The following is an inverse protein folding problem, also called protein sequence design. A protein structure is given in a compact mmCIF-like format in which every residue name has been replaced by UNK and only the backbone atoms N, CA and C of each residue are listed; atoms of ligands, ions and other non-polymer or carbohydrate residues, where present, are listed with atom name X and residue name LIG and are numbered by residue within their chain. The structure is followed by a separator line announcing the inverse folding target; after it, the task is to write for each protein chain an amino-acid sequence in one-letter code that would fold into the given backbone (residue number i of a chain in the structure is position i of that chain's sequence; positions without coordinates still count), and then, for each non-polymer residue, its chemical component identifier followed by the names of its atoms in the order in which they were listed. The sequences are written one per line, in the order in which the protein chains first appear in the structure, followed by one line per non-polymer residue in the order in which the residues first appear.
data_IF_441582476030
#
_entry.id   IF_441582476030
#
_cell.length_a   1.000
_cell.length_b   1.000
_cell.length_c   1.000
_cell.angle_alpha   90.00
_cell.angle_beta   90.00
_cell.angle_gamma   90.00
#
_symmetry.space_group_name_H-M   'P 1'
#
loop_
_entity.id
_entity.type
_entity.pdbx_description
1 polymer ?
#
# COMPACT_ATOMS: atom_id res chain seq x y z
N UNK A 1 -12.02 -1.85 -0.12
CA UNK A 1 -12.68 -3.32 -0.15
C UNK A 1 -12.21 -4.05 -1.56
N UNK A 2 -12.52 -3.52 -2.90
CA UNK A 2 -12.85 -3.63 -3.74
C UNK A 2 -11.35 -3.96 -4.53
N UNK A 3 -10.17 -3.14 -4.12
CA UNK A 3 -8.90 -3.74 -4.74
C UNK A 3 -8.48 -4.65 -3.63
N UNK A 4 -8.80 -5.42 -2.69
CA UNK A 4 -8.62 -6.30 -2.02
C UNK A 4 -8.89 -7.82 -2.77
N UNK A 5 -9.89 -7.87 -3.14
CA UNK A 5 -10.72 -8.52 -3.89
C UNK A 5 -10.25 -9.55 -5.17
N UNK A 6 -10.06 -8.10 -5.59
CA UNK A 6 -9.19 -7.99 -6.86
C UNK A 6 -7.57 -8.82 -7.20
N UNK A 7 -6.72 -8.22 -6.24
CA UNK A 7 -5.52 -9.08 -5.57
C UNK A 7 -5.70 -10.65 -5.08
N UNK A 8 -6.58 -10.92 -4.77
CA UNK A 8 -6.74 -12.16 -3.98
C UNK A 8 -7.54 -13.14 -5.39
N UNK A 9 -8.31 -12.70 -6.15
CA UNK A 9 -7.98 -13.10 -7.41
C UNK A 9 -7.01 -13.51 -8.46
N UNK A 10 -5.98 -12.56 -8.54
CA UNK A 10 -4.90 -12.44 -9.17
C UNK A 10 -3.90 -13.43 -8.77
N UNK A 11 -4.05 -13.09 -7.14
CA UNK A 11 -2.52 -14.35 -6.33
C UNK A 11 -2.68 -15.59 -6.44
N UNK A 12 -4.15 -16.17 -6.55
CA UNK A 12 -4.86 -17.34 -6.90
C UNK A 12 -4.50 -17.98 -8.40
N UNK A 13 -4.44 -16.86 -9.33
CA UNK A 13 -4.43 -17.28 -10.84
C UNK A 13 -3.07 -17.51 -10.74
N UNK A 14 -2.10 -16.27 -10.06
CA UNK A 14 -0.40 -16.81 -10.10
C UNK A 14 -0.91 -17.77 -9.77
N UNK A 15 -0.55 -18.46 -8.52
CA UNK A 15 -0.54 -19.71 -7.99
C UNK A 15 -0.52 -20.70 -8.53
N UNK A 16 -1.48 -20.57 -9.36
CA UNK A 16 -2.23 -22.37 -10.44
C UNK A 16 -1.54 -22.11 -11.24
N UNK A 17 -1.01 -21.06 -11.95
CA UNK A 17 -0.14 -20.81 -13.22
C UNK A 17 1.53 -21.48 -12.95
N UNK A 18 1.85 -21.30 -11.67
CA UNK A 18 3.73 -21.63 -11.33
C UNK A 18 3.43 -23.05 -10.92
N UNK A 19 2.07 -23.56 -10.68
CA UNK A 19 2.08 -25.19 -9.56
C UNK A 19 1.23 -26.03 -11.40
N UNK A 20 0.91 -25.64 -11.93
CA UNK A 20 0.68 -26.07 -13.68
C UNK A 20 1.86 -26.04 -14.29
N UNK A 21 2.05 -25.08 -14.44
CA UNK A 21 3.65 -25.10 -15.18
C UNK A 21 4.67 -26.20 -14.79
N UNK A 22 5.09 -25.97 -13.46
CA UNK A 22 6.01 -27.31 -13.14
C UNK A 22 5.76 -28.44 -12.95
N UNK A 23 4.53 -28.64 -13.16
CA UNK A 23 4.06 -29.88 -13.12
C UNK A 23 3.65 -30.47 -14.89
N UNK A 24 3.58 -29.52 -15.20
CA UNK A 24 4.20 -30.20 -17.20
C UNK A 24 5.43 -29.99 -17.68
N UNK A 25 6.76 -29.34 -16.99
CA UNK A 25 7.98 -29.52 -17.75
C UNK A 25 7.97 -30.39 -17.13
N UNK A 26 7.73 -31.22 -15.97
CA UNK A 26 8.01 -32.71 -15.64
C UNK A 26 7.74 -33.89 -16.71
N UNK A 27 6.81 -33.83 -17.20
CA UNK A 27 6.27 -34.61 -18.03
C UNK A 27 6.42 -34.53 -19.30
N UNK A 28 7.30 -33.67 -19.71
CA UNK A 28 7.52 -33.58 -21.37
C UNK A 28 8.97 -34.66 -21.68
N UNK A 29 8.84 -35.71 -21.82
CA UNK A 29 9.39 -36.70 -22.18
C UNK A 29 8.92 -37.36 -23.35
N UNK A 30 8.04 -36.73 -23.88
CA UNK A 30 7.36 -37.93 -24.99
C UNK A 30 6.95 -37.26 -26.12
N UNK A 31 7.48 -37.16 -27.81
CA UNK A 31 7.53 -36.58 -28.40
C UNK A 31 6.38 -36.46 -29.77
N UNK A 32 6.03 -34.94 -29.85
CA UNK A 32 4.78 -34.80 -31.03
C UNK A 32 3.69 -33.57 -30.24
N UNK A 33 4.25 -33.06 -29.30
CA UNK A 33 3.41 -31.99 -29.04
C UNK A 33 4.23 -30.31 -29.06
N UNK A 34 5.23 -30.30 -29.79
CA UNK A 34 5.78 -29.05 -29.78
C UNK A 34 5.06 -27.75 -30.37
N UNK A 35 4.40 -28.09 -31.52
CA UNK A 35 3.67 -26.79 -32.21
C UNK A 35 2.29 -26.45 -31.30
N UNK A 36 2.05 -27.28 -30.95
CA UNK A 36 0.49 -27.34 -29.91
C UNK A 36 0.80 -26.40 -28.37
N UNK A 37 2.17 -27.24 -27.94
CA UNK A 37 2.92 -26.16 -26.83
C UNK A 37 3.64 -24.55 -27.23
N UNK A 38 4.13 -25.06 -28.16
CA UNK A 38 4.63 -23.17 -28.98
C UNK A 38 3.48 -22.36 -28.70
N UNK A 39 2.45 -22.55 -29.46
CA UNK A 39 0.92 -21.88 -28.91
C UNK A 39 0.27 -21.57 -28.04
N UNK A 40 0.29 -22.32 -27.09
CA UNK A 40 -0.18 -22.46 -26.44
C UNK A 40 0.47 -21.60 -25.02
N UNK A 41 2.09 -21.87 -24.98
CA UNK A 41 3.15 -20.68 -24.43
C UNK A 41 2.68 -19.39 -25.07
N UNK A 42 2.79 -18.88 -25.92
CA UNK A 42 2.65 -17.74 -26.58
C UNK A 42 1.14 -17.02 -26.13
N UNK A 43 0.20 -17.86 -26.43
CA UNK A 43 -0.93 -17.38 -25.73
C UNK A 43 -1.10 -17.01 -24.43
N UNK A 44 -0.42 -17.86 -23.20
CA UNK A 44 -0.57 -17.25 -21.83
C UNK A 44 0.52 -16.19 -21.66
N UNK A 45 1.80 -16.48 -22.62
CA UNK A 45 2.88 -15.23 -22.65
C UNK A 45 1.61 -13.63 -23.11
N UNK A 46 0.78 -13.66 -24.19
CA UNK A 46 0.50 -12.55 -24.88
C UNK A 46 -0.67 -12.16 -23.17
N UNK A 47 -1.44 -13.04 -23.05
CA UNK A 47 -2.49 -12.90 -21.71
C UNK A 47 -1.31 -12.45 -20.58
N UNK A 48 -0.26 -12.83 -20.10
CA UNK A 48 0.25 -11.99 -18.95
C UNK A 48 0.84 -10.76 -19.37
N UNK A 49 1.49 -10.23 -20.82
CA UNK A 49 2.10 -9.11 -20.97
C UNK A 49 0.41 -8.08 -21.01
N UNK A 50 -0.48 -9.09 -21.81
CA UNK A 50 -1.99 -7.85 -21.43
C UNK A 50 -2.41 -7.35 -20.35
N UNK A 51 -2.44 -8.37 -19.07
CA UNK A 51 -2.55 -8.14 -17.89
C UNK A 51 -1.33 -7.17 -17.35
N UNK A 52 -0.34 -7.27 -17.17
CA UNK A 52 0.57 -6.29 -17.12
C UNK A 52 0.67 -4.96 -17.49
N UNK A 53 -0.03 -4.98 -18.49
CA UNK A 53 0.02 -3.80 -19.47
C UNK A 53 -1.60 -3.05 -18.87
N UNK A 54 -2.32 -3.69 -18.55
CA UNK A 54 -3.48 -3.00 -17.90
C UNK A 54 -3.47 -2.77 -16.28
N UNK A 55 -2.25 -3.44 -15.82
CA UNK A 55 -2.22 -2.96 -14.45
C UNK A 55 -1.45 -1.36 -14.47
N UNK A 56 -0.13 -1.74 -15.11
CA UNK A 56 0.54 -0.23 -15.33
C UNK A 56 -0.22 0.64 -15.50
N UNK A 57 -1.10 0.39 -16.52
CA UNK A 57 -2.53 1.37 -17.16
C UNK A 57 -2.89 2.13 -15.71
N UNK A 58 -3.55 0.87 -15.12
CA UNK A 58 -4.43 0.96 -14.04
C UNK A 58 -3.98 1.67 -12.45
N UNK A 59 -2.83 1.26 -12.53
CA UNK A 59 -1.87 2.06 -12.00
C UNK A 59 -1.91 3.14 -11.91
N UNK A 60 -0.99 3.98 -13.32
CA UNK A 60 -1.29 5.47 -13.93
C UNK A 60 -2.29 6.24 -13.16
N UNK A 61 -3.34 5.55 -13.84
CA UNK A 61 -4.45 6.66 -13.99
C UNK A 61 -4.86 6.34 -12.27
N UNK A 62 -4.83 5.60 -11.72
CA UNK A 62 -4.92 5.50 -10.25
C UNK A 62 -3.68 6.67 -9.58
N UNK A 63 -2.55 6.78 -9.79
CA UNK A 63 -1.40 7.83 -9.50
C UNK A 63 -2.24 9.09 -9.86
N UNK A 64 -2.69 9.60 -11.14
CA UNK A 64 -2.71 10.42 -11.40
C UNK A 64 -4.31 11.19 -10.86
N UNK A 65 -5.17 9.94 -10.63
CA UNK A 65 -6.53 10.10 -10.30
C UNK A 65 -6.77 10.30 -8.26
N UNK A 66 -6.47 9.96 -7.89
CA UNK A 66 -5.77 8.91 -6.66
C UNK A 66 -4.92 9.94 -5.90
N UNK A 67 -4.13 10.55 -6.81
CA UNK A 67 -2.71 11.11 -5.79
C UNK A 67 -3.27 12.76 -4.72
N UNK A 68 -3.81 13.04 -5.18
CA UNK A 68 -4.59 13.87 -4.30
C UNK A 68 -5.49 13.58 -3.58
N UNK A 69 -6.66 12.45 -3.76
CA UNK A 69 -7.45 12.26 -3.01
C UNK A 69 -6.92 11.14 -2.15
N UNK A 70 -5.54 10.76 -2.27
CA UNK A 70 -5.10 9.79 -0.99
C UNK A 70 -4.39 10.83 -0.22
N UNK A 71 -3.45 12.40 -0.94
CA UNK A 71 -3.14 13.48 -0.03
C UNK A 71 -4.60 14.30 1.02
N UNK A 72 -5.62 14.00 0.55
CA UNK A 72 -6.71 14.87 1.42
C UNK A 72 -6.79 13.56 2.38
N UNK A 73 -6.94 12.11 2.13
CA UNK A 73 -7.51 10.99 2.68
C UNK A 73 -6.35 11.27 3.93
N UNK A 74 -5.13 11.00 3.51
CA UNK A 74 -4.09 11.22 4.74
C UNK A 74 -4.27 12.08 5.31
N UNK A 75 -4.15 13.31 5.07
CA UNK A 75 -4.84 14.86 5.83
C UNK A 75 -5.88 14.57 7.17
N UNK A 76 -6.74 14.05 6.59
CA UNK A 76 -7.60 14.18 7.41
C UNK A 76 -7.68 12.92 8.32
N UNK A 77 -7.01 11.93 7.97
CA UNK A 77 -6.39 10.28 8.83
C UNK A 77 -5.43 11.26 9.98
N UNK A 78 -4.75 12.08 9.75
CA UNK A 78 -3.80 12.79 10.38
C UNK A 78 -4.81 13.35 11.37
N UNK A 79 -5.36 14.25 11.07
CA UNK A 79 -6.47 15.17 11.73
C UNK A 79 -6.99 14.27 12.68
N UNK A 80 -7.86 13.17 12.43
CA UNK A 80 -8.45 12.25 13.48
C UNK A 80 -7.78 11.55 14.42
N UNK A 81 -6.42 11.08 13.77
CA UNK A 81 -5.53 10.11 15.12
C UNK A 81 -5.30 11.43 15.94
N UNK A 82 -4.64 12.51 15.96
CA UNK A 82 -4.82 13.48 16.45
C UNK A 82 -5.59 13.94 17.45
N UNK A 83 -6.83 14.08 16.67
CA UNK A 83 -7.98 14.32 17.71
C UNK A 83 -8.47 12.76 18.42
N UNK A 84 -8.64 11.72 18.35
CA UNK A 84 -8.69 10.59 19.08
C UNK A 84 -7.21 10.83 20.27
N UNK A 85 -6.07 11.13 19.79
CA UNK A 85 -4.80 11.10 20.97
C UNK A 85 -5.18 11.59 21.75
N UNK A 86 -5.67 13.33 21.14
CA UNK A 86 -6.07 14.37 22.38
C UNK A 86 -6.93 13.74 23.05
N UNK A 87 -7.75 13.59 22.75
CA UNK A 87 -9.33 13.36 23.52
C UNK A 87 -8.66 12.28 24.72
N UNK A 88 -8.21 10.98 24.15
CA UNK A 88 -7.67 10.05 25.39
C UNK A 88 -7.05 11.22 25.76
N UNK A 89 -5.90 11.63 25.77
CA UNK A 89 -4.81 12.04 26.77
C UNK A 89 -6.13 13.25 27.54
N UNK A 90 -7.00 13.91 27.60
CA UNK A 90 -7.79 14.64 28.45
C UNK A 90 -8.34 13.99 29.18
N UNK A 91 -9.31 13.11 28.67
CA UNK A 91 -9.81 11.96 29.29
C UNK A 91 -8.91 11.09 30.56
N UNK A 92 -7.57 10.94 29.94
CA UNK A 92 -6.81 10.20 31.55
C UNK A 92 -6.31 11.17 32.19
N UNK A 93 -6.14 12.26 31.85
CA UNK A 93 -5.07 13.15 32.40
C UNK A 93 -5.93 14.32 33.33
N UNK A 94 -7.24 14.52 32.86
CA UNK A 94 -7.73 15.82 33.47
C UNK A 94 -8.77 15.68 34.30
N UNK A 95 -8.53 14.61 34.96
CA UNK A 95 -9.66 14.04 35.85
C UNK A 95 -11.62 14.68 36.06
N UNK A 96 -11.19 14.00 34.80
CA UNK A 96 -12.83 13.99 34.57
C UNK A 96 -13.90 13.33 35.21
N UNK A 97 -15.30 14.18 35.87
CA UNK A 97 -15.82 13.29 36.69
C UNK A 97 -17.12 12.14 35.74
N UNK A 98 -17.29 10.78 36.29
CA UNK A 98 -18.18 10.31 35.11
C UNK A 98 -17.88 9.65 33.98
N UNK A 99 -16.41 9.54 34.33
CA UNK A 99 -15.87 8.36 33.02
C UNK A 99 -16.13 6.94 32.99
N UNK A 100 -16.64 6.75 31.23
CA UNK A 100 -17.64 5.22 31.08
C UNK A 100 -16.41 4.41 30.93
N UNK A 101 -16.39 3.49 30.81
CA UNK A 101 -15.51 2.44 29.88
C UNK A 101 -15.22 2.52 28.37
N UNK A 102 -16.50 2.89 28.01
CA UNK A 102 -16.92 3.29 26.01
C UNK A 102 -16.33 4.73 25.96
N UNK A 103 -16.05 5.26 26.40
CA UNK A 103 -15.41 6.57 26.42
C UNK A 103 -14.17 6.44 25.65
N UNK A 104 -13.32 5.41 26.62
CA UNK A 104 -12.00 5.22 26.20
C UNK A 104 -12.01 4.34 25.49
N UNK A 105 -12.78 3.31 25.66
CA UNK A 105 -12.52 2.09 24.25
C UNK A 105 -12.85 2.63 22.90
N UNK A 106 -14.24 3.39 23.04
CA UNK A 106 -14.43 3.99 21.09
C UNK A 106 -13.16 4.48 20.75
N UNK A 107 -12.08 5.39 21.12
CA UNK A 107 -11.62 6.18 20.64
C UNK A 107 -10.13 5.20 20.68
N UNK A 108 -9.58 4.17 21.07
CA UNK A 108 -8.83 3.16 20.78
C UNK A 108 -9.22 2.23 19.53
N UNK A 109 -10.18 2.09 19.74
CA UNK A 109 -11.00 1.01 18.69
C UNK A 109 -11.03 1.66 17.19
N UNK A 110 -10.95 2.55 17.29
CA UNK A 110 -10.94 3.92 16.09
C UNK A 110 -9.98 4.13 15.59
N UNK A 111 -8.48 3.98 16.49
CA UNK A 111 -7.50 4.63 16.18
C UNK A 111 -6.69 3.17 15.61
N UNK A 112 -7.16 1.91 16.27
CA UNK A 112 -6.93 0.94 15.65
C UNK A 112 -7.64 0.10 14.04
N UNK A 113 -8.46 0.81 13.92
CA UNK A 113 -9.10 0.08 12.58
C UNK A 113 -8.53 1.46 11.59
N UNK A 114 -8.24 2.38 11.75
CA UNK A 114 -7.55 3.78 10.68
C UNK A 114 -5.86 2.82 10.76
N UNK A 115 -5.44 2.32 11.82
CA UNK A 115 -3.93 2.23 11.57
C UNK A 115 -4.18 0.54 10.73
N UNK A 116 -5.04 -0.18 10.57
CA UNK A 116 -5.51 -1.43 9.94
C UNK A 116 -5.76 -0.53 8.67
N UNK A 117 -6.33 0.05 8.41
CA UNK A 117 -6.77 0.71 6.90
C UNK A 117 -5.91 1.66 6.18
N UNK A 118 -4.70 2.29 7.09
CA UNK A 118 -3.53 2.91 6.18
C UNK A 118 -2.56 1.33 5.99
N UNK A 119 -2.81 -0.10 6.97
CA UNK A 119 -1.71 -0.45 6.79
C UNK A 119 -2.13 -1.69 5.39
N UNK A 120 -3.68 -1.86 5.36
CA UNK A 120 -3.74 -2.60 4.16
C UNK A 120 -3.42 -1.73 2.96
N UNK A 121 -4.01 -0.53 3.26
CA UNK A 121 -3.90 0.25 1.58
C UNK A 121 -2.19 0.18 1.00
N UNK A 122 -1.51 0.56 2.23
CA UNK A 122 0.37 0.07 2.13
C UNK A 122 0.30 -1.00 1.02
N UNK A 123 -0.18 -2.26 1.95
CA UNK A 123 0.14 -4.03 1.52
C UNK A 123 -0.58 -3.94 -0.14
N UNK A 124 -1.58 -2.93 -0.05
CA UNK A 124 -2.64 -2.85 -1.47
C UNK A 124 -1.07 -2.25 -2.27
N UNK A 125 -0.82 -1.35 -2.01
CA UNK A 125 0.44 -1.14 -3.06
C UNK A 125 1.62 -1.51 -3.53
N UNK A 126 2.23 -2.06 -2.17
CA UNK A 126 3.39 -2.50 -2.16
C UNK A 126 3.43 -3.87 -2.97
N UNK A 127 2.37 -4.55 -2.87
CA UNK A 127 2.81 -6.24 -2.94
C UNK A 127 1.94 -6.16 -4.67
N UNK A 128 1.71 -5.11 -5.09
CA UNK A 128 1.62 -4.89 -6.53
C UNK A 128 2.39 -4.70 -7.30
N UNK A 129 2.99 -3.57 -7.10
CA UNK A 129 4.20 -2.93 -7.19
C UNK A 129 5.78 -4.34 -7.38
N UNK A 130 5.50 -4.68 -6.44
CA UNK A 130 6.29 -6.35 -6.36
C UNK A 130 6.09 -7.24 -7.47
N UNK A 131 4.98 -7.67 -7.51
CA UNK A 131 4.15 -8.47 -8.40
C UNK A 131 4.50 -8.14 -9.86
N UNK A 132 4.16 -7.05 -10.16
CA UNK A 132 4.69 -6.48 -11.35
C UNK A 132 6.29 -6.54 -11.74
N UNK A 133 6.99 -5.72 -10.59
CA UNK A 133 8.44 -5.93 -10.63
C UNK A 133 9.28 -7.25 -10.98
N UNK A 134 8.27 -8.04 -10.43
CA UNK A 134 8.87 -9.45 -10.80
C UNK A 134 8.27 -10.56 -11.65
N UNK A 135 7.73 -10.06 -12.36
CA UNK A 135 6.79 -10.41 -13.77
C UNK A 135 8.24 -10.73 -14.70
N UNK A 136 8.71 -9.88 -14.92
CA UNK A 136 9.84 -9.65 -16.18
C UNK A 136 10.60 -10.16 -15.60
N UNK A 137 11.36 -10.73 -14.36
CA UNK A 137 12.33 -11.71 -13.77
C UNK A 137 12.25 -13.02 -14.47
N UNK A 138 10.73 -13.49 -13.48
CA UNK A 138 10.04 -14.69 -13.76
C UNK A 138 10.26 -14.88 -15.14
N UNK A 139 10.06 -14.09 -16.46
CA UNK A 139 10.05 -14.03 -18.04
C UNK A 139 10.97 -14.22 -18.34
N UNK A 140 12.38 -13.88 -17.46
CA UNK A 140 13.56 -14.14 -18.31
C UNK A 140 13.95 -15.19 -17.98
N UNK A 141 13.88 -15.67 -16.47
CA UNK A 141 14.35 -17.34 -15.97
C UNK A 141 13.74 -18.53 -17.28
N UNK A 142 12.45 -18.14 -17.45
CA UNK A 142 11.63 -18.80 -18.44
C UNK A 142 12.15 -19.06 -19.58
N UNK A 143 12.95 -17.63 -20.51
CA UNK A 143 13.41 -17.75 -21.78
C UNK A 143 14.56 -18.65 -21.43
N UNK A 144 15.10 -18.97 -20.53
CA UNK A 144 16.69 -19.69 -19.88
C UNK A 144 16.48 -21.22 -20.34
N UNK A 145 14.96 -21.48 -19.69
CA UNK A 145 14.43 -22.90 -19.62
C UNK A 145 14.09 -23.55 -21.13
N UNK A 146 13.46 -22.73 -21.97
CA UNK A 146 12.73 -22.59 -22.98
C UNK A 146 14.23 -22.70 -24.43
N UNK A 147 14.53 -23.85 -24.82
CA UNK A 147 15.31 -24.31 -25.96
C UNK A 147 14.65 -24.02 -27.21
N UNK A 148 14.01 -22.82 -27.51
CA UNK A 148 13.54 -22.77 -28.87
C UNK A 148 13.49 -21.26 -29.27
N UNK A 149 14.48 -21.08 -30.35
CA UNK A 149 14.89 -19.55 -30.90
C UNK A 149 14.12 -18.86 -31.31
N UNK A 150 12.77 -19.28 -31.51
CA UNK A 150 11.46 -18.48 -32.05
C UNK A 150 10.84 -17.92 -31.08
N UNK A 151 10.37 -18.64 -30.08
CA UNK A 151 9.68 -18.37 -28.37
C UNK A 151 11.32 -17.26 -27.48
N UNK A 152 12.16 -17.59 -28.20
CA UNK A 152 13.22 -16.77 -26.94
C UNK A 152 13.29 -15.01 -27.65
N UNK A 153 13.35 -14.86 -29.15
CA UNK A 153 13.27 -13.49 -29.52
C UNK A 153 11.59 -12.46 -28.90
N UNK A 154 10.61 -13.79 -28.84
CA UNK A 154 9.32 -12.92 -28.38
C UNK A 154 9.41 -12.95 -26.99
N UNK A 155 9.81 -13.45 -26.14
CA UNK A 155 9.94 -13.65 -24.84
C UNK A 155 10.88 -12.58 -24.55
N UNK A 156 12.39 -12.34 -25.21
CA UNK A 156 12.69 -11.08 -25.04
C UNK A 156 12.64 -9.77 -25.01
N UNK A 157 11.92 -9.33 -26.44
CA UNK A 157 10.79 -8.40 -26.57
C UNK A 157 10.22 -7.73 -25.93
N UNK A 158 9.18 -8.77 -25.03
CA UNK A 158 8.13 -8.60 -24.06
C UNK A 158 8.84 -8.38 -22.73
N UNK A 159 10.24 -9.00 -22.42
CA UNK A 159 10.68 -8.77 -21.44
C UNK A 159 11.45 -7.44 -21.33
N UNK A 160 12.00 -7.16 -22.35
CA UNK A 160 12.66 -5.78 -22.24
C UNK A 160 11.12 -4.53 -22.00
N UNK A 161 10.15 -5.16 -22.70
CA UNK A 161 9.27 -3.53 -22.76
C UNK A 161 8.69 -4.08 -20.67
N UNK A 162 8.41 -5.12 -20.49
CA UNK A 162 7.95 -5.39 -18.95
C UNK A 162 9.23 -4.81 -17.86
N UNK A 163 10.31 -4.78 -18.68
CA UNK A 163 11.26 -4.26 -17.62
C UNK A 163 11.96 -2.45 -17.67
N UNK A 164 11.09 -1.92 -18.66
CA UNK A 164 11.23 -0.73 -19.02
C UNK A 164 9.89 0.09 -18.00
N UNK A 165 9.30 -0.83 -18.12
CA UNK A 165 7.57 -0.06 -17.15
C UNK A 165 7.74 -0.36 -15.66
N UNK A 166 8.72 -0.08 -14.90
CA UNK A 166 8.93 0.03 -13.84
C UNK A 166 7.99 0.27 -13.03
N UNK A 167 6.60 -0.67 -12.18
CA UNK A 167 5.54 0.09 -11.97
C UNK A 167 6.05 0.63 -10.50
N UNK A 168 5.99 1.97 -10.32
CA UNK A 168 6.18 2.63 -9.00
C UNK A 168 4.92 3.64 -8.75
N UNK A 169 4.31 3.47 -7.07
CA UNK A 169 3.11 4.36 -7.36
C UNK A 169 4.10 5.20 -6.19
N UNK A 170 3.53 6.47 -6.55
CA UNK A 170 3.85 7.54 -5.80
C UNK A 170 2.57 8.37 -5.48
N UNK A 171 2.63 9.34 -4.88
CA UNK A 171 1.39 10.64 -4.26
C UNK A 171 2.18 11.75 -4.89
N UNK A 172 1.79 12.13 -6.05
CA UNK A 172 1.92 13.31 -7.10
C UNK A 172 3.30 13.57 -7.50
N UNK A 173 4.08 12.54 -6.98
CA UNK A 173 5.38 12.70 -7.13
C UNK A 173 6.21 12.88 -5.66
N UNK A 174 5.69 13.39 -4.73
CA UNK A 174 6.01 14.38 -3.37
C UNK A 174 6.64 13.01 -2.68
N UNK A 175 5.59 11.44 -2.71
CA UNK A 175 5.97 10.44 -1.72
C UNK A 175 5.68 9.03 -2.37
N UNK A 176 6.67 8.42 -2.01
CA UNK A 176 6.50 6.81 -2.70
C UNK A 176 5.32 6.40 -1.55
N UNK A 177 4.68 5.22 -2.18
CA UNK A 177 3.79 4.72 -1.23
C UNK A 177 4.01 3.43 -0.63
N UNK A 178 4.97 3.59 0.21
CA UNK A 178 5.59 2.38 1.00
C UNK A 178 5.92 2.65 2.10
N UNK A 179 6.19 1.12 3.00
CA UNK A 179 6.37 0.86 4.53
C UNK A 179 6.85 2.53 5.05
N UNK A 180 7.91 3.41 4.15
CA UNK A 180 8.27 4.47 4.66
C UNK A 180 7.40 5.45 5.01
N UNK A 181 6.22 5.82 4.41
CA UNK A 181 4.93 6.46 4.23
C UNK A 181 4.40 6.40 5.77
N UNK A 182 4.34 4.77 6.49
CA UNK A 182 3.80 4.70 7.61
C UNK A 182 4.14 5.35 8.80
N UNK A 183 5.96 5.31 8.91
CA UNK A 183 7.15 5.86 9.27
C UNK A 183 6.45 7.27 9.60
N UNK A 184 6.50 7.85 8.49
CA UNK A 184 6.65 9.39 8.72
C UNK A 184 5.39 9.74 8.95
N UNK A 185 3.78 9.49 9.08
CA UNK A 185 2.82 9.69 9.73
C UNK A 185 2.98 9.32 10.70
N UNK A 186 3.24 8.01 11.37
CA UNK A 186 3.54 8.10 12.52
C UNK A 186 4.47 8.93 13.92
N UNK A 187 5.82 9.16 12.88
CA UNK A 187 6.33 10.57 13.20
C UNK A 187 5.87 11.72 13.44
N UNK A 188 4.92 12.18 12.71
CA UNK A 188 4.35 13.33 12.24
C UNK A 188 3.67 13.79 13.48
N UNK A 189 2.42 12.27 13.79
CA UNK A 189 1.71 12.22 14.42
C UNK A 189 1.98 12.62 15.69
N UNK A 190 2.84 11.71 16.26
CA UNK A 190 4.29 11.89 17.36
C UNK A 190 4.59 13.51 17.31
N UNK A 191 5.15 13.78 16.94
CA UNK A 191 5.40 15.16 17.07
C UNK A 191 4.12 16.56 16.70
N UNK A 192 3.72 16.16 16.56
CA UNK A 192 2.20 16.97 16.63
C UNK A 192 1.18 16.96 18.10
N UNK A 193 1.34 15.74 18.48
CA UNK A 193 0.09 15.22 19.56
C UNK A 193 1.56 16.34 21.08
N UNK A 194 2.92 15.51 20.71
CA UNK A 194 3.38 16.25 21.59
C UNK A 194 3.61 18.15 21.80
N UNK A 195 3.38 18.47 20.86
CA UNK A 195 3.32 20.05 20.58
C UNK A 195 2.16 20.70 21.31
N UNK A 196 0.96 19.91 20.67
CA UNK A 196 -0.24 20.12 21.74
C UNK A 196 -0.40 19.83 22.95
N UNK A 197 0.39 18.65 23.35
CA UNK A 197 0.30 18.70 24.95
C UNK A 197 0.63 19.38 25.66
N UNK A 198 1.80 20.25 25.10
CA UNK A 198 2.80 21.02 25.70
C UNK A 198 2.10 22.61 25.83
N UNK A 199 1.70 23.01 24.49
CA UNK A 199 0.81 24.15 25.20
C UNK A 199 -0.48 24.28 25.85
N UNK A 200 -0.95 23.00 25.85
CA UNK A 200 -2.30 22.56 26.56
C UNK A 200 -2.01 22.99 28.12
N UNK A 201 -0.78 22.48 28.62
CA UNK A 201 -0.14 22.38 29.52
C UNK A 201 0.38 23.91 30.26
N UNK A 202 1.01 24.62 28.96
CA UNK A 202 1.15 25.96 29.36
C UNK A 202 -0.31 26.93 29.26
N UNK A 203 -1.14 26.61 28.89
CA UNK A 203 -2.11 27.35 29.07
C UNK A 203 -3.07 27.40 29.91
N UNK A 204 -2.87 26.12 30.68
CA UNK A 204 -3.05 25.53 32.24
C UNK A 204 -2.63 26.42 33.18
N UNK A 205 -1.46 26.33 33.08
CA UNK A 205 -0.41 27.40 34.14
C UNK A 205 -0.61 28.61 34.09
N UNK A 206 -0.82 28.82 32.81
CA UNK A 206 -1.14 30.58 32.69
C UNK A 206 -2.44 31.12 33.49
N UNK A 207 -3.63 30.38 33.51
CA UNK A 207 -4.44 30.66 34.11
C UNK A 207 -4.68 30.19 35.68
N UNK A 208 -3.65 29.62 36.16
CA UNK A 208 -3.40 29.37 37.72
C UNK A 208 -2.76 30.75 38.27
N UNK A 209 -2.07 31.66 37.19
CA UNK A 209 -1.89 32.95 37.60
C UNK A 209 -2.97 34.16 36.98
N UNK A 210 -3.85 34.77 38.56
CA UNK A 210 -5.16 35.33 37.79
C UNK A 210 -3.96 36.60 37.84
N UNK A 211 -3.99 36.89 36.97
CA UNK A 211 -3.22 39.33 36.32
C UNK A 211 -4.16 39.95 37.96
N UNK A 212 -3.05 39.95 38.98
CA UNK A 212 -3.26 40.64 39.89
C UNK A 212 -3.89 41.76 39.48
N UNK A 213 -5.25 42.43 39.66
CA UNK A 213 -5.87 43.66 39.52
C UNK A 213 -4.74 44.54 40.35
N UNK A 214 -4.02 45.79 39.69
CA UNK A 214 -3.59 47.00 40.23
C UNK A 214 -4.33 48.01 39.94
N UNK A 215 -4.86 47.68 40.97
CA UNK A 215 -5.69 48.32 42.21
C UNK A 215 -4.58 49.63 42.58
N UNK A 216 -3.81 50.81 41.84
CA UNK A 216 -3.07 51.45 41.83
C UNK A 216 -3.66 52.74 43.33
N UNK A 217 -2.93 53.78 43.96
CA UNK A 217 -3.78 54.36 45.09
C UNK A 217 -4.07 55.96 44.48
#
# INVERSE_FOLDING_TARGET
MTLMYVRLRFKKVNEIITIRIRKRSILKSTSGHDVKLIKEVTDRLYHLCRMHYKLCHLMRELNKTFAFQLLCSLAVSMGDVLFQSYYLYHLLFNNVPNVTTTMILCPIAWLVDEMVEIFLLVRSCASSCESANTTPILLHEFRNELDNIEIESHIQMYSLQLLHQKIRVSALGFFDIDYSLIYSIVGAVTTYLVIFIQFDQQTSDIKLYPVGNCSGP
#
